data_IF_354770987494
#
_entry.id   IF_354770987494
#
_cell.length_a   1.000
_cell.length_b   1.000
_cell.length_c   1.000
_cell.angle_alpha   90.00
_cell.angle_beta   90.00
_cell.angle_gamma   90.00
#
_symmetry.space_group_name_H-M   'P 1'
#
loop_
_entity.id
_entity.type
_entity.pdbx_description
1 polymer ?
#
# COMPACT_ATOMS: atom_id res chain seq x y z
N UNK A 1 -4.78 -32.89 -26.43
CA UNK A 1 -5.59 -31.94 -25.10
C UNK A 1 -4.22 -31.52 -24.31
N UNK A 2 -3.82 -32.84 -23.37
CA UNK A 2 -2.38 -32.19 -22.25
C UNK A 2 -1.51 -31.70 -22.96
N UNK A 3 -1.07 -31.85 -24.25
CA UNK A 3 0.04 -31.30 -24.83
C UNK A 3 -0.10 -29.67 -24.99
N UNK A 4 -1.28 -29.53 -25.54
CA UNK A 4 -1.98 -28.27 -25.94
C UNK A 4 -2.17 -27.32 -24.29
N UNK A 5 -2.52 -27.90 -23.48
CA UNK A 5 -2.42 -27.05 -22.29
C UNK A 5 -1.32 -26.89 -21.40
N UNK A 6 -0.48 -27.30 -21.22
CA UNK A 6 1.09 -27.49 -21.19
C UNK A 6 1.60 -25.98 -21.47
N UNK A 7 1.43 -24.99 -22.22
CA UNK A 7 1.72 -23.64 -22.86
C UNK A 7 1.04 -23.14 -22.14
N UNK A 8 -0.07 -22.81 -21.53
CA UNK A 8 -0.89 -22.19 -21.05
C UNK A 8 -1.05 -21.92 -19.52
N UNK A 9 -0.25 -23.57 -18.73
CA UNK A 9 0.06 -23.49 -17.33
C UNK A 9 1.03 -22.45 -16.79
N UNK A 10 2.01 -22.30 -17.35
CA UNK A 10 2.87 -21.10 -16.57
C UNK A 10 2.16 -20.04 -16.80
N UNK A 11 1.41 -19.27 -17.47
CA UNK A 11 0.52 -18.11 -17.30
C UNK A 11 -0.59 -18.26 -16.36
N UNK A 12 -0.96 -18.93 -15.81
CA UNK A 12 -1.98 -19.08 -14.64
C UNK A 12 -1.36 -18.62 -13.39
N UNK A 13 -2.18 -17.50 -12.82
CA UNK A 13 -1.32 -17.09 -11.17
C UNK A 13 -2.08 -17.87 -10.07
N UNK A 14 -2.00 -19.44 -10.60
CA UNK A 14 -2.55 -20.35 -9.31
C UNK A 14 -2.21 -19.86 -7.93
N UNK A 15 -1.14 -19.53 -7.70
CA UNK A 15 -0.83 -18.82 -5.68
C UNK A 15 -1.74 -17.72 -5.71
N UNK A 16 -2.37 -16.72 -7.05
CA UNK A 16 -3.19 -15.81 -6.09
C UNK A 16 -4.94 -16.40 -6.48
N UNK A 17 -5.11 -17.33 -6.48
CA UNK A 17 -6.22 -18.56 -6.12
C UNK A 17 -6.69 -18.58 -4.66
N UNK A 18 -7.72 -18.14 -4.21
CA UNK A 18 -8.02 -18.74 -2.83
C UNK A 18 -7.65 -19.61 -2.30
N UNK A 19 -8.16 -20.90 -1.18
CA UNK A 19 -8.10 -21.68 -1.05
C UNK A 19 -9.45 -23.05 -1.17
N UNK A 20 -10.19 -21.66 -1.11
CA UNK A 20 -12.01 -22.04 -1.44
C UNK A 20 -11.99 -22.07 -3.32
N UNK A 21 -11.43 -21.49 -3.79
CA UNK A 21 -11.42 -20.95 -5.34
C UNK A 21 -10.52 -22.31 -5.93
N UNK A 22 -9.65 -22.56 -5.09
CA UNK A 22 -8.53 -23.76 -5.59
C UNK A 22 -9.66 -24.99 -5.55
N UNK A 23 -10.33 -25.53 -4.22
CA UNK A 23 -11.11 -26.54 -4.22
C UNK A 23 -12.21 -26.78 -5.42
N UNK A 24 -12.59 -25.61 -5.60
CA UNK A 24 -13.72 -25.61 -6.03
C UNK A 24 -13.74 -25.19 -7.88
N UNK A 25 -12.63 -24.50 -7.77
CA UNK A 25 -12.00 -24.55 -9.59
C UNK A 25 -10.92 -25.17 -10.17
N UNK A 26 -10.07 -25.29 -9.33
CA UNK A 26 -8.90 -26.28 -9.69
C UNK A 26 -8.62 -27.55 -9.22
N UNK A 27 -9.01 -28.21 -8.40
CA UNK A 27 -8.70 -29.43 -8.04
C UNK A 27 -9.98 -30.22 -8.85
N UNK A 28 -11.10 -29.93 -9.70
CA UNK A 28 -11.36 -30.95 -10.15
C UNK A 28 -11.00 -31.11 -11.78
N UNK A 29 -9.95 -30.52 -11.76
CA UNK A 29 -9.21 -30.30 -12.69
C UNK A 29 -7.16 -31.02 -12.84
N UNK A 30 -7.66 -31.58 -11.28
CA UNK A 30 -5.76 -31.81 -11.05
C UNK A 30 -5.15 -32.69 -11.51
N UNK A 31 -5.94 -33.44 -12.74
CA UNK A 31 -5.00 -34.72 -13.46
C UNK A 31 -4.67 -34.30 -14.61
N UNK A 32 -4.61 -32.92 -15.11
CA UNK A 32 -3.99 -32.40 -16.04
C UNK A 32 -3.36 -31.29 -15.97
N UNK A 33 -2.96 -31.04 -14.69
CA UNK A 33 -1.84 -30.01 -14.45
C UNK A 33 -0.74 -31.02 -13.61
N UNK A 34 0.72 -30.29 -14.07
CA UNK A 34 2.01 -30.87 -13.28
C UNK A 34 1.87 -31.31 -11.93
N UNK A 35 2.35 -32.69 -11.73
CA UNK A 35 2.58 -33.30 -9.81
C UNK A 35 3.08 -32.20 -9.10
N UNK A 36 4.17 -31.86 -9.44
CA UNK A 36 5.04 -31.00 -8.49
C UNK A 36 4.16 -29.59 -8.71
N UNK A 37 3.51 -29.03 -9.68
CA UNK A 37 2.74 -27.76 -9.24
C UNK A 37 1.43 -28.13 -8.02
N UNK A 38 0.80 -29.28 -8.15
CA UNK A 38 -0.16 -29.72 -7.44
C UNK A 38 0.39 -29.95 -6.32
N UNK A 39 1.32 -30.42 -5.53
CA UNK A 39 1.90 -30.79 -4.50
C UNK A 39 2.16 -29.30 -3.89
N UNK A 40 3.00 -28.30 -4.90
CA UNK A 40 2.92 -26.89 -4.17
C UNK A 40 1.94 -26.24 -3.82
N UNK A 41 0.99 -26.69 -4.45
CA UNK A 41 -0.55 -25.74 -4.02
C UNK A 41 -1.11 -26.01 -3.12
N UNK A 42 -0.80 -27.55 -2.77
CA UNK A 42 -1.31 -27.80 -2.01
C UNK A 42 -0.71 -27.89 -0.58
N UNK A 43 0.98 -27.92 -0.34
CA UNK A 43 1.49 -26.94 0.52
C UNK A 43 1.47 -25.68 0.35
N UNK A 44 1.35 -24.56 0.01
CA UNK A 44 0.85 -23.48 -0.37
C UNK A 44 -0.97 -23.17 0.49
N UNK A 45 -1.60 -23.84 0.49
CA UNK A 45 -3.38 -24.00 1.03
C UNK A 45 -3.05 -24.04 2.49
N UNK A 46 -2.32 -25.30 2.64
CA UNK A 46 -2.39 -26.00 3.79
C UNK A 46 -0.89 -25.17 4.84
N UNK A 47 0.21 -24.85 4.54
CA UNK A 47 1.37 -24.04 5.26
C UNK A 47 1.45 -22.74 5.04
N UNK A 48 0.86 -21.89 5.87
CA UNK A 48 0.96 -20.53 6.05
C UNK A 48 2.80 -20.03 6.18
N UNK A 49 3.43 -20.96 6.34
CA UNK A 49 4.97 -20.03 6.97
C UNK A 49 6.52 -20.86 6.18
N UNK A 50 6.04 -21.77 4.69
CA UNK A 50 6.89 -21.78 4.17
C UNK A 50 7.08 -21.14 3.16
N UNK A 51 8.83 -20.41 3.23
CA UNK A 51 9.07 -20.05 1.90
C UNK A 51 9.41 -20.64 0.94
N UNK A 52 8.27 -21.10 -0.13
CA UNK A 52 8.01 -21.43 -1.31
C UNK A 52 9.05 -21.31 -2.09
N UNK A 53 9.83 -21.48 -2.67
CA UNK A 53 10.82 -20.54 -3.48
C UNK A 53 10.00 -20.52 -4.82
N UNK A 54 8.73 -20.28 -5.12
CA UNK A 54 8.20 -20.02 -6.00
C UNK A 54 8.35 -18.57 -6.60
N UNK A 55 8.53 -18.51 -7.74
CA UNK A 55 8.68 -17.63 -8.96
C UNK A 55 7.01 -16.78 -8.92
N UNK A 56 6.57 -16.22 -7.54
CA UNK A 56 5.62 -15.19 -8.12
C UNK A 56 5.35 -14.45 -8.91
N UNK A 57 5.07 -14.24 -10.22
CA UNK A 57 4.86 -13.73 -10.86
C UNK A 57 3.48 -12.69 -10.73
N UNK A 58 3.74 -11.56 -10.61
CA UNK A 58 2.81 -10.29 -9.95
C UNK A 58 1.23 -10.49 -10.97
N UNK A 59 0.10 -10.31 -9.65
CA UNK A 59 -1.21 -10.47 -10.04
C UNK A 59 -1.28 -9.80 -11.51
N UNK A 60 -2.35 -9.88 -12.57
CA UNK A 60 -2.01 -9.97 -14.07
C UNK A 60 -3.08 -8.26 -13.64
N UNK A 61 -3.73 -8.16 -12.60
CA UNK A 61 -4.76 -6.92 -12.04
C UNK A 61 -4.21 -6.73 -10.76
N UNK A 62 -3.76 -5.65 -10.47
CA UNK A 62 -3.14 -5.68 -8.83
C UNK A 62 -4.42 -4.86 -7.89
N UNK A 63 -5.03 -5.49 -7.14
CA UNK A 63 -6.12 -5.21 -6.59
C UNK A 63 -6.11 -3.93 -6.17
N UNK A 64 -5.07 -2.97 -6.09
CA UNK A 64 -4.66 -1.36 -5.29
C UNK A 64 -4.12 -1.10 -6.73
N UNK A 65 -4.59 0.32 -7.14
CA UNK A 65 -3.94 1.26 -8.27
C UNK A 65 -2.64 2.18 -7.57
N UNK A 66 -1.77 0.95 -7.22
CA UNK A 66 -0.28 1.65 -6.51
C UNK A 66 0.92 1.21 -6.54
N UNK A 67 1.92 1.71 -7.30
CA UNK A 67 3.06 1.97 -7.75
C UNK A 67 3.64 1.79 -6.16
N UNK A 68 3.62 1.98 -5.30
CA UNK A 68 4.77 2.68 -4.22
C UNK A 68 4.38 1.41 -2.74
N UNK A 69 3.35 1.20 -2.81
CA UNK A 69 3.00 -0.29 -1.86
C UNK A 69 2.10 -1.17 -2.37
N UNK A 70 1.86 -2.28 -1.63
CA UNK A 70 1.30 -3.33 -1.94
C UNK A 70 0.25 -3.63 -1.04
N UNK A 71 -0.58 -4.82 -0.93
CA UNK A 71 -1.52 -5.13 -0.13
C UNK A 71 -1.15 -5.46 1.59
N UNK A 72 0.41 -5.84 1.92
CA UNK A 72 0.89 -5.81 3.13
C UNK A 72 0.72 -4.62 3.60
N UNK A 73 1.15 -3.64 2.97
CA UNK A 73 1.17 -2.22 3.77
C UNK A 73 0.01 -1.60 3.78
N UNK A 74 -1.14 -1.84 2.98
CA UNK A 74 -2.69 -1.54 3.05
C UNK A 74 -2.92 -2.40 4.64
N UNK A 75 -2.51 -3.62 4.70
CA UNK A 75 -3.15 -4.43 5.76
C UNK A 75 -2.34 -3.81 7.78
N UNK A 76 -1.77 -3.84 7.31
CA UNK A 76 -1.05 -2.64 8.44
C UNK A 76 -1.14 -0.79 8.97
N UNK A 77 -1.64 -0.41 7.86
CA UNK A 77 -2.03 0.92 7.70
C UNK A 77 -3.52 0.70 8.25
N UNK A 78 -4.63 -0.46 8.11
CA UNK A 78 -5.92 -0.50 7.83
C UNK A 78 -5.66 -0.97 9.79
N UNK A 79 -4.97 -1.88 10.25
CA UNK A 79 -4.55 -2.33 11.54
C UNK A 79 -4.89 -1.17 12.57
N UNK A 80 -3.66 0.01 12.14
CA UNK A 80 -3.73 1.37 12.89
C UNK A 80 -4.49 2.34 12.48
N UNK A 81 -5.62 2.07 11.76
CA UNK A 81 -6.62 3.06 11.31
C UNK A 81 -7.61 2.63 12.57
N UNK A 82 -7.96 1.36 12.95
CA UNK A 82 -8.53 0.49 14.04
C UNK A 82 -7.91 0.70 14.94
N UNK A 83 -6.38 1.00 15.17
CA UNK A 83 -6.36 1.11 16.79
C UNK A 83 -6.02 -0.44 17.12
N UNK A 84 -5.97 -1.19 16.14
CA UNK A 84 -5.58 -3.03 16.67
C UNK A 84 -3.87 -2.78 16.50
N UNK A 85 -3.65 -4.41 16.80
CA UNK A 85 -2.24 -4.27 16.57
C UNK A 85 -1.77 -4.60 15.29
N UNK A 86 -0.60 -4.63 15.33
CA UNK A 86 0.28 -4.12 13.33
C UNK A 86 -0.21 -5.24 12.74
N UNK A 87 -0.17 -6.61 13.15
CA UNK A 87 -0.37 -7.28 12.07
C UNK A 87 -2.12 -8.10 12.36
N UNK A 88 -3.09 -7.49 12.65
CA UNK A 88 -4.33 -7.69 13.23
C UNK A 88 -5.45 -7.82 11.37
N UNK A 89 -5.03 -7.47 11.05
CA UNK A 89 -5.30 -7.50 9.21
C UNK A 89 -4.07 -7.91 8.20
N UNK A 90 -4.30 -8.85 7.58
CA UNK A 90 -3.52 -8.94 6.04
C UNK A 90 -4.22 -8.88 5.10
N UNK A 91 -3.55 -9.51 3.83
CA UNK A 91 -4.36 -9.01 2.25
C UNK A 91 -5.48 -9.15 2.36
N UNK A 92 -5.78 -10.55 2.30
CA UNK A 92 -7.23 -11.51 2.89
C UNK A 92 -8.55 -10.53 3.48
N UNK A 93 -7.87 -10.06 4.21
CA UNK A 93 -9.46 -9.73 5.39
C UNK A 93 -9.14 -8.19 5.56
N UNK A 94 -8.36 -7.29 4.81
CA UNK A 94 -8.58 -6.00 4.75
C UNK A 94 -10.28 -5.14 4.90
N UNK A 95 -10.52 -4.56 5.85
CA UNK A 95 -12.05 -4.06 5.88
C UNK A 95 -12.46 -2.69 5.24
N UNK A 96 -11.41 -2.32 4.21
CA UNK A 96 -11.20 -1.00 4.02
C UNK A 96 -11.31 -1.49 2.34
N UNK A 97 -11.76 -0.37 1.23
CA UNK A 97 -11.39 0.00 0.21
C UNK A 97 -10.13 1.15 -0.19
N UNK A 98 -9.38 0.80 -0.84
CA UNK A 98 -8.57 1.76 -0.84
C UNK A 98 -8.44 2.33 -2.40
N UNK A 99 -9.04 3.41 -2.41
CA UNK A 99 -9.13 3.64 -3.82
C UNK A 99 -8.34 4.82 -3.78
N UNK A 100 -7.01 5.11 -5.15
CA UNK A 100 -6.44 5.92 -5.63
C UNK A 100 -7.52 7.39 -5.83
N UNK A 101 -6.87 8.28 -5.13
CA UNK A 101 -7.78 9.70 -5.44
C UNK A 101 -6.36 10.56 -6.19
N UNK A 102 -4.96 10.84 -6.10
CA UNK A 102 -4.67 11.61 -6.70
C UNK A 102 -3.07 10.80 -6.84
N UNK A 103 -2.70 10.35 -7.51
CA UNK A 103 -1.18 10.35 -7.86
C UNK A 103 -0.52 11.82 -9.10
N UNK A 104 0.77 11.99 -8.51
CA UNK A 104 1.29 13.12 -8.54
C UNK A 104 1.86 12.97 -10.61
N UNK A 105 2.59 11.93 -10.77
CA UNK A 105 2.99 11.39 -11.92
C UNK A 105 1.94 11.14 -13.12
N UNK A 106 0.45 11.31 -12.28
CA UNK A 106 -0.68 11.12 -13.15
C UNK A 106 -1.49 12.22 -13.65
N UNK A 107 -1.89 13.05 -12.32
CA UNK A 107 -2.69 13.97 -12.45
C UNK A 107 -2.16 15.54 -11.76
N UNK A 108 -0.64 15.59 -11.86
CA UNK A 108 0.26 16.91 -11.93
C UNK A 108 0.76 16.65 -10.46
N UNK A 109 1.58 17.40 -9.90
CA UNK A 109 2.57 17.85 -9.06
C UNK A 109 1.98 19.59 -8.12
N UNK A 110 1.52 20.03 -8.29
CA UNK A 110 1.00 21.16 -7.83
C UNK A 110 0.28 21.08 -6.56
N UNK A 111 0.07 22.06 -5.31
CA UNK A 111 -0.90 21.78 -4.52
C UNK A 111 -2.25 22.28 -4.85
N UNK A 112 -2.76 22.67 -6.37
CA UNK A 112 -3.81 23.11 -6.79
C UNK A 112 -4.49 21.88 -7.15
N UNK A 113 -3.71 20.37 -8.19
CA UNK A 113 -4.14 20.01 -8.85
C UNK A 113 -4.68 19.07 -7.45
N UNK A 114 -3.89 18.42 -6.04
CA UNK A 114 -4.30 17.62 -5.40
C UNK A 114 -5.29 18.52 -4.55
N UNK A 115 -5.72 19.52 -4.86
CA UNK A 115 -6.96 20.00 -3.88
C UNK A 115 -8.24 20.14 -4.81
N UNK A 116 -7.59 19.71 -6.07
CA UNK A 116 -8.84 19.25 -6.83
C UNK A 116 -9.20 17.78 -7.01
N UNK A 117 -8.75 17.15 -6.91
CA UNK A 117 -8.64 15.35 -6.35
C UNK A 117 -9.32 15.23 -4.93
N UNK A 118 -8.80 15.72 -3.95
CA UNK A 118 -8.71 15.33 -2.67
C UNK A 118 -9.80 15.85 -1.75
N UNK A 119 -9.62 17.13 -1.70
CA UNK A 119 -10.81 18.41 -0.95
C UNK A 119 -12.10 17.51 -0.67
N UNK A 120 -12.54 17.70 0.10
CA UNK A 120 -14.12 16.83 1.12
C UNK A 120 -14.48 15.86 0.65
N UNK A 121 -13.00 14.49 0.73
CA UNK A 121 -13.18 13.83 0.09
C UNK A 121 -13.59 12.31 1.48
N UNK A 122 -13.31 13.38 2.21
CA UNK A 122 -13.21 12.51 3.60
C UNK A 122 -12.17 11.66 4.39
N UNK A 123 -11.88 10.87 4.90
CA UNK A 123 -10.32 10.37 5.50
C UNK A 123 -9.76 9.82 4.17
N UNK A 124 -8.18 10.31 4.31
CA UNK A 124 -8.06 9.77 3.57
C UNK A 124 -6.11 9.87 4.18
N UNK A 125 -5.30 8.94 3.27
CA UNK A 125 -4.22 8.62 3.60
C UNK A 125 -2.77 8.88 2.12
N UNK A 126 -1.81 9.15 2.93
CA UNK A 126 -0.85 9.93 1.83
C UNK A 126 0.55 8.79 2.08
N UNK A 127 1.05 8.46 0.90
CA UNK A 127 2.36 7.33 0.99
C UNK A 127 3.40 8.02 0.10
N UNK A 128 4.19 8.29 0.36
CA UNK A 128 5.67 9.02 -0.44
C UNK A 128 6.37 8.24 -0.58
N UNK A 129 6.85 7.90 -1.77
CA UNK A 129 8.48 7.12 -1.33
C UNK A 129 9.71 8.24 -1.81
N UNK A 130 10.63 7.86 -0.84
CA UNK A 130 11.89 8.62 -0.97
C UNK A 130 12.64 8.46 -2.28
N UNK A 131 13.01 9.47 -3.01
CA UNK A 131 13.70 9.15 -4.34
C UNK A 131 15.26 8.61 -3.85
N UNK A 132 15.66 7.13 -4.37
CA UNK A 132 16.65 7.23 -3.99
C UNK A 132 17.09 6.12 -2.76
N UNK A 133 15.51 5.85 -2.40
CA UNK A 133 16.07 4.73 -1.71
C UNK A 133 14.38 3.90 -1.28
N UNK A 134 14.45 3.35 -0.69
CA UNK A 134 13.08 1.93 -0.22
C UNK A 134 12.14 2.45 0.73
N UNK A 135 13.03 3.29 1.20
CA UNK A 135 11.68 4.54 2.33
C UNK A 135 10.93 5.25 1.66
N UNK A 136 9.55 4.60 2.54
CA UNK A 136 8.36 5.09 2.63
C UNK A 136 7.99 5.41 3.50
N UNK A 137 7.53 6.91 3.60
CA UNK A 137 6.62 7.73 4.79
C UNK A 137 5.35 8.41 4.30
N UNK A 138 4.38 8.57 5.33
CA UNK A 138 2.79 9.03 5.02
C UNK A 138 2.25 9.54 6.28
N UNK A 139 0.90 9.41 5.72
CA UNK A 139 -0.03 9.57 6.80
C UNK A 139 -1.42 9.61 6.94
N UNK A 140 -1.94 9.36 7.66
CA UNK A 140 -3.52 9.34 7.61
C UNK A 140 -4.25 10.55 7.93
N UNK A 141 -5.55 11.29 7.19
CA UNK A 141 -5.83 12.13 7.99
C UNK A 141 -7.33 11.25 7.85
N UNK A 142 -7.87 11.80 9.22
CA UNK A 142 -9.57 11.40 9.50
C UNK A 142 -10.66 12.43 8.70
N UNK A 143 -10.03 13.79 8.32
CA UNK A 143 -11.17 14.44 8.20
C UNK A 143 -10.62 14.38 6.88
N UNK A 144 -11.90 15.86 6.27
CA UNK A 144 -12.03 16.34 4.86
C UNK A 144 -10.51 17.28 4.64
N UNK A 145 -9.87 17.01 3.64
CA UNK A 145 -9.16 18.43 3.15
C UNK A 145 -10.24 19.63 2.33
N UNK A 146 -9.62 20.57 2.65
CA UNK A 146 -10.08 21.75 2.48
C UNK A 146 -9.20 22.84 2.17
N UNK A 147 -9.70 24.03 1.09
CA UNK A 147 -8.57 24.71 0.82
C UNK A 147 -8.92 26.05 1.84
N UNK A 148 -9.53 25.97 2.99
CA UNK A 148 -9.04 26.99 4.16
C UNK A 148 -7.84 27.04 4.64
N UNK A 149 -7.56 27.89 4.65
CA UNK A 149 -6.11 28.48 5.42
C UNK A 149 -6.07 27.75 6.90
N UNK A 150 -7.15 27.42 7.95
CA UNK A 150 -7.12 27.03 9.08
C UNK A 150 -6.72 26.00 9.36
N UNK A 151 -5.90 25.89 10.88
CA UNK A 151 -5.42 24.66 11.35
C UNK A 151 -6.62 23.64 11.91
N UNK A 152 -7.01 22.57 11.51
CA UNK A 152 -7.76 21.78 12.21
C UNK A 152 -7.04 20.35 13.23
N UNK A 153 -7.59 20.27 14.05
CA UNK A 153 -6.85 18.95 14.85
C UNK A 153 -7.53 17.73 14.80
N UNK A 154 -6.99 16.69 14.38
CA UNK A 154 -7.56 15.79 14.32
C UNK A 154 -7.23 14.52 15.55
N UNK A 155 -8.05 14.00 16.30
CA UNK A 155 -7.27 12.92 17.52
C UNK A 155 -6.82 11.91 16.28
N UNK A 156 -7.39 11.60 15.60
CA UNK A 156 -7.00 9.56 15.30
C UNK A 156 -6.05 9.90 13.80
N UNK A 157 -5.61 10.70 13.54
CA UNK A 157 -4.16 11.13 12.63
C UNK A 157 -3.49 10.79 13.45
N UNK A 158 -2.22 10.13 12.10
CA UNK A 158 -1.13 9.36 12.49
C UNK A 158 0.11 9.79 11.60
N UNK A 159 1.20 9.49 11.78
CA UNK A 159 1.86 9.26 10.34
C UNK A 159 2.40 7.90 10.85
N UNK A 160 3.18 7.74 9.61
CA UNK A 160 4.30 6.39 9.27
C UNK A 160 5.71 6.66 8.67
N UNK A 161 6.19 5.90 9.11
CA UNK A 161 7.53 5.30 8.17
C UNK A 161 7.69 3.85 7.98
N UNK A 162 8.47 3.42 7.13
CA UNK A 162 8.64 2.05 6.51
C UNK A 162 10.06 2.24 6.21
N UNK A 163 11.50 1.44 7.03
CA UNK A 163 12.40 1.88 6.60
C UNK A 163 13.30 1.26 5.23
N UNK A 164 12.45 -0.11 5.01
CA UNK A 164 13.01 -1.01 3.95
C UNK A 164 11.85 -1.56 2.85
N UNK A 165 11.71 -1.34 2.11
CA UNK A 165 10.79 -2.75 1.39
C UNK A 165 10.50 -3.81 1.56
N UNK A 166 9.26 -4.23 2.03
CA UNK A 166 8.93 -5.67 2.69
C UNK A 166 8.89 -6.29 3.72
N UNK A 167 10.20 -5.62 4.74
CA UNK A 167 10.67 -5.63 6.33
C UNK A 167 9.82 -5.09 6.93
N UNK A 168 8.34 -5.36 7.00
CA UNK A 168 7.26 -4.95 8.12
C UNK A 168 7.48 -4.95 9.67
N UNK A 169 8.48 -5.29 9.61
CA UNK A 169 9.19 -5.53 11.21
C UNK A 169 9.76 -3.97 11.68
N UNK A 170 9.95 -3.25 10.55
CA UNK A 170 11.13 -1.84 10.98
C UNK A 170 9.86 -1.01 10.90
N UNK A 171 8.18 -1.04 10.76
CA UNK A 171 7.56 -0.28 10.27
C UNK A 171 7.01 0.72 11.95
N UNK A 172 7.76 1.72 11.60
CA UNK A 172 6.69 3.05 12.92
C UNK A 172 5.47 3.55 12.85
N UNK A 173 4.47 3.16 13.66
CA UNK A 173 3.47 4.11 13.38
C UNK A 173 3.77 5.05 14.32
N UNK A 174 3.38 6.42 14.07
CA UNK A 174 3.35 7.46 15.47
C UNK A 174 2.79 8.59 15.38
N UNK A 175 2.14 8.65 16.72
CA UNK A 175 0.75 9.21 17.53
C UNK A 175 1.54 10.33 17.54
N UNK A 176 0.77 11.29 17.26
CA UNK A 176 1.30 12.61 17.19
C UNK A 176 0.67 13.53 17.91
N UNK A 177 1.92 13.51 18.70
CA UNK A 177 1.36 15.07 19.72
C UNK A 177 1.81 16.69 18.87
N UNK A 178 0.97 17.15 18.33
CA UNK A 178 1.14 18.60 18.02
C UNK A 178 1.53 18.73 16.78
N UNK A 179 0.91 19.19 15.45
CA UNK A 179 1.24 19.60 14.41
C UNK A 179 2.43 19.86 13.16
N UNK A 180 1.73 18.76 12.15
CA UNK A 180 1.74 18.33 11.12
C UNK A 180 0.94 18.57 10.15
N UNK A 181 1.08 18.53 8.74
CA UNK A 181 0.71 18.84 7.13
C UNK A 181 1.08 18.32 6.40
N UNK A 182 0.25 17.40 5.39
CA UNK A 182 1.18 16.31 4.44
C UNK A 182 1.98 17.15 3.08
N UNK A 183 2.64 16.12 2.36
CA UNK A 183 2.44 16.49 0.55
C UNK A 183 2.83 14.49 -0.09
N UNK A 184 2.50 14.64 -1.31
CA UNK A 184 2.91 13.44 -1.85
C UNK A 184 3.85 14.11 -3.38
N UNK A 185 5.22 13.51 -3.49
CA UNK A 185 5.67 14.23 -5.39
C UNK A 185 6.60 12.78 -5.35
N UNK A 186 6.32 12.43 -6.63
CA UNK A 186 7.41 11.81 -7.28
C UNK A 186 8.10 12.71 -8.30
N UNK A 187 8.89 13.34 -8.18
CA UNK A 187 9.86 13.99 -9.26
C UNK A 187 10.67 15.02 -8.24
N UNK A 188 11.87 14.71 -7.96
CA UNK A 188 13.01 15.45 -8.02
C UNK A 188 13.93 15.82 -8.98
N UNK A 189 13.22 16.71 -9.90
CA UNK A 189 14.28 18.08 -10.57
C UNK A 189 14.00 19.16 -9.77
N UNK A 190 14.64 19.80 -8.68
CA UNK A 190 15.18 21.21 -8.67
C UNK A 190 14.03 22.34 -9.13
N UNK A 191 12.97 22.32 -7.99
CA UNK A 191 12.43 23.80 -8.03
C UNK A 191 12.29 24.51 -6.61
N UNK A 192 13.44 24.22 -6.09
CA UNK A 192 13.47 24.77 -4.55
C UNK A 192 12.24 25.80 -4.04
N UNK A 193 11.21 26.39 -4.88
CA UNK A 193 10.54 27.61 -4.01
C UNK A 193 9.03 26.53 -3.80
N UNK A 194 8.73 24.93 -4.32
CA UNK A 194 7.39 24.47 -3.48
C UNK A 194 7.78 23.87 -2.35
N UNK A 195 9.14 23.23 -2.08
CA UNK A 195 9.39 22.48 -1.32
C UNK A 195 10.07 23.71 0.06
N UNK A 196 10.79 24.79 -0.35
CA UNK A 196 10.91 25.59 0.88
C UNK A 196 9.70 26.46 1.49
N UNK A 197 8.33 26.79 0.90
CA UNK A 197 7.50 27.31 1.50
C UNK A 197 6.49 26.40 2.53
N UNK A 198 6.48 25.03 2.15
CA UNK A 198 5.77 24.25 2.77
C UNK A 198 6.67 23.37 3.73
N UNK A 199 8.48 23.35 3.61
CA UNK A 199 9.22 23.01 4.90
C UNK A 199 9.81 24.43 5.92
N UNK A 200 8.93 25.32 5.38
CA UNK A 200 9.66 26.82 6.39
C UNK A 200 8.67 27.01 7.28
N UNK A 201 7.26 26.25 7.14
CA UNK A 201 6.10 26.12 7.98
C UNK A 201 6.63 24.88 8.82
N UNK A 202 7.31 23.87 8.55
CA UNK A 202 7.61 22.53 9.00
C UNK A 202 8.92 22.84 10.03
N UNK A 203 10.10 22.85 9.02
CA UNK A 203 11.02 22.57 9.95
C UNK A 203 11.49 23.75 11.36
N UNK A 204 10.56 25.01 11.41
CA UNK A 204 10.44 26.27 12.36
C UNK A 204 10.63 25.41 14.07
N UNK A 205 9.43 24.20 13.88
CA UNK A 205 8.85 23.40 15.00
C UNK A 205 9.91 22.31 15.59
N UNK A 206 10.97 22.21 15.19
CA UNK A 206 12.09 20.70 15.03
C UNK A 206 13.49 21.58 15.78
N UNK A 207 13.54 23.11 16.46
CA UNK A 207 14.74 23.46 17.04
C UNK A 207 14.38 23.69 17.96
N UNK A 208 13.70 23.16 19.28
CA UNK A 208 13.56 23.27 20.76
C UNK A 208 13.84 21.98 21.61
N UNK A 209 14.19 21.20 21.43
CA UNK A 209 15.00 20.01 22.61
C UNK A 209 15.12 18.83 22.25
#
# INVERSE_FOLDING_TARGET
>A
MRRTLHKFIPLIRFYHITSEDFILKVDPFKALLPEDIIDNLLAFHMNSNKELNIDLHPPRMPKYDSNIINGSYFAILASWIEKKNHFYYNERNIPYNFNLLYRASRDGDTHADFHIKCDKKGATMVVIKITDSEQIVGGYNPLDWNSSNLWVSAKDSFLFSFTEKNNFQSAKGFGIARNIILILIPKLVYQERFLKRMTMKFFKLLRNN
#
